data_IF_679919183468
#
_entry.id   IF_679919183468
#
_cell.length_a   1.000
_cell.length_b   1.000
_cell.length_c   1.000
_cell.angle_alpha   90.00
_cell.angle_beta   90.00
_cell.angle_gamma   90.00
#
_symmetry.space_group_name_H-M   'P 1'
#
loop_
_entity.id
_entity.type
_entity.pdbx_description
1 polymer ?
#
# COMPACT_ATOMS: atom_id res chain seq x y z
N UNK A 1 17.60 -27.26 -14.94
CA UNK A 1 16.91 -28.86 -14.38
C UNK A 1 17.21 -29.04 -12.63
N UNK A 2 16.44 -28.06 -11.82
CA UNK A 2 16.62 -27.90 -10.50
C UNK A 2 15.75 -27.82 -9.67
N UNK A 3 14.70 -28.81 -9.73
CA UNK A 3 13.54 -28.33 -9.49
C UNK A 3 12.73 -29.13 -8.65
N UNK A 4 12.83 -30.70 -8.63
CA UNK A 4 12.28 -31.55 -7.53
C UNK A 4 12.99 -32.18 -6.89
N UNK A 5 14.85 -31.84 -6.37
CA UNK A 5 15.51 -32.16 -5.37
C UNK A 5 15.34 -30.65 -4.12
N UNK A 6 15.58 -29.85 -4.24
CA UNK A 6 15.16 -28.89 -3.74
C UNK A 6 14.32 -28.12 -3.30
N UNK A 7 13.00 -28.45 -4.04
CA UNK A 7 11.58 -28.72 -3.25
C UNK A 7 11.30 -29.96 -2.11
N UNK A 8 11.98 -31.16 -2.29
CA UNK A 8 12.11 -32.37 -1.31
C UNK A 8 13.33 -31.58 -0.26
N UNK A 9 13.90 -30.95 -0.55
CA UNK A 9 14.72 -30.38 0.88
C UNK A 9 14.05 -28.80 1.62
N UNK A 10 13.54 -28.73 1.08
CA UNK A 10 12.69 -27.58 1.91
C UNK A 10 11.28 -28.08 2.52
N UNK A 11 10.46 -28.87 1.57
CA UNK A 11 9.36 -29.57 2.24
C UNK A 11 9.86 -30.61 4.01
N UNK A 12 10.71 -30.88 4.09
CA UNK A 12 11.81 -31.75 4.56
C UNK A 12 12.02 -30.48 6.01
N UNK A 13 12.38 -29.55 5.61
CA UNK A 13 12.91 -28.42 6.80
C UNK A 13 11.52 -27.85 7.50
N UNK A 14 10.40 -28.00 6.56
CA UNK A 14 9.17 -27.68 7.43
C UNK A 14 8.48 -28.77 8.91
N UNK A 15 9.25 -29.85 8.24
CA UNK A 15 8.58 -30.83 9.22
C UNK A 15 8.95 -31.27 10.04
N UNK A 16 10.17 -30.90 10.76
CA UNK A 16 10.97 -31.03 11.81
C UNK A 16 11.16 -29.69 12.45
N UNK A 17 10.49 -29.46 13.82
CA UNK A 17 11.15 -28.51 14.65
C UNK A 17 12.11 -28.59 15.65
N UNK A 18 13.17 -28.11 15.17
CA UNK A 18 14.23 -28.04 15.61
C UNK A 18 15.47 -28.25 14.57
N UNK A 19 15.48 -28.20 13.79
CA UNK A 19 16.34 -28.07 12.83
C UNK A 19 16.31 -26.62 12.25
N UNK A 20 17.62 -25.86 12.09
CA UNK A 20 17.40 -24.56 11.78
C UNK A 20 17.66 -24.18 10.05
N UNK A 21 16.97 -24.17 9.57
CA UNK A 21 16.82 -23.89 8.64
C UNK A 21 18.32 -23.07 7.50
N UNK A 22 19.18 -24.19 6.96
CA UNK A 22 20.14 -23.95 6.74
C UNK A 22 20.00 -22.00 5.30
N UNK A 23 20.70 -21.40 5.97
CA UNK A 23 21.10 -19.90 5.68
C UNK A 23 20.86 -19.83 4.11
N UNK A 24 20.86 -20.87 3.69
CA UNK A 24 20.94 -21.11 1.81
C UNK A 24 19.14 -20.97 1.56
N UNK A 25 18.59 -21.93 2.18
CA UNK A 25 17.40 -22.59 2.47
C UNK A 25 16.44 -21.35 2.12
N UNK A 26 17.07 -20.39 3.50
CA UNK A 26 16.62 -19.31 4.20
C UNK A 26 16.37 -17.97 2.74
N UNK A 27 17.36 -18.00 2.14
CA UNK A 27 17.80 -17.03 1.13
C UNK A 27 17.07 -17.24 -0.48
N UNK A 28 17.05 -18.83 -0.29
CA UNK A 28 16.10 -18.92 -1.59
C UNK A 28 14.42 -18.67 -1.36
N UNK A 29 13.86 -19.23 -0.25
CA UNK A 29 12.83 -18.88 0.50
C UNK A 29 12.70 -16.98 0.01
N UNK A 30 13.22 -16.47 0.47
CA UNK A 30 12.96 -15.17 0.74
C UNK A 30 12.63 -14.41 -0.92
N UNK A 31 14.10 -15.06 -1.60
CA UNK A 31 13.61 -15.21 -3.38
C UNK A 31 12.38 -15.53 -3.80
N UNK A 32 11.72 -16.63 -3.49
CA UNK A 32 10.42 -17.05 -4.05
C UNK A 32 9.42 -15.95 -3.58
N UNK A 33 9.36 -15.49 -2.01
CA UNK A 33 8.45 -14.53 -1.69
C UNK A 33 8.55 -13.02 -2.77
N UNK A 34 10.30 -12.80 -2.76
CA UNK A 34 10.05 -11.81 -3.82
C UNK A 34 9.70 -11.77 -4.86
N UNK A 35 9.17 -12.82 -5.77
CA UNK A 35 8.59 -12.38 -7.09
C UNK A 35 7.27 -13.07 -6.88
N UNK A 36 6.66 -13.70 -5.59
CA UNK A 36 5.24 -13.70 -4.97
C UNK A 36 4.71 -12.32 -4.98
N UNK A 37 5.54 -11.43 -4.47
CA UNK A 37 5.49 -10.01 -3.90
C UNK A 37 5.19 -9.12 -5.46
N UNK A 38 6.32 -9.29 -6.46
CA UNK A 38 5.99 -8.57 -7.18
C UNK A 38 4.55 -8.91 -7.95
N UNK A 39 4.35 -9.72 -8.58
CA UNK A 39 2.76 -10.27 -9.23
C UNK A 39 1.58 -10.18 -8.14
N UNK A 40 1.93 -10.48 -7.02
CA UNK A 40 0.53 -9.73 -5.98
C UNK A 40 0.56 -8.21 -6.33
N UNK A 41 1.39 -7.53 -6.06
CA UNK A 41 1.40 -6.00 -6.29
C UNK A 41 1.26 -5.23 -7.69
N UNK A 42 1.50 -5.88 -8.69
CA UNK A 42 1.24 -6.06 -9.84
C UNK A 42 -0.03 -5.80 -10.52
N UNK A 43 -1.02 -7.41 -9.45
CA UNK A 43 -2.13 -7.79 -9.77
C UNK A 43 -3.15 -6.29 -8.76
N UNK A 44 -2.94 -6.59 -7.68
CA UNK A 44 -3.74 -5.61 -6.23
C UNK A 44 -3.60 -4.41 -7.45
N UNK A 45 -2.29 -3.64 -7.89
CA UNK A 45 -2.74 -2.34 -8.69
C UNK A 45 -3.77 -2.12 -9.52
N UNK A 46 -4.09 -3.25 -10.63
CA UNK A 46 -4.97 -3.10 -11.57
C UNK A 46 -6.37 -3.51 -10.92
N UNK A 47 -6.38 -4.49 -9.74
CA UNK A 47 -7.73 -4.41 -9.51
C UNK A 47 -8.01 -3.35 -8.53
N UNK A 48 -7.38 -2.24 -7.99
CA UNK A 48 -7.49 -1.29 -7.18
C UNK A 48 -7.88 -0.26 -8.47
N UNK A 49 -7.12 -0.30 -9.78
CA UNK A 49 -7.69 0.66 -10.86
C UNK A 49 -9.14 0.17 -11.21
N UNK A 50 -9.03 -1.19 -11.67
CA UNK A 50 -10.11 -1.70 -12.07
C UNK A 50 -11.50 -1.71 -11.40
N UNK A 51 -11.46 -1.32 -9.60
CA UNK A 51 -12.24 -0.94 -9.06
C UNK A 51 -12.73 1.14 -8.57
N UNK A 52 -12.07 1.15 -9.54
CA UNK A 52 -12.02 2.67 -9.00
C UNK A 52 -11.24 3.56 -8.39
N UNK A 53 -10.41 2.84 -7.36
CA UNK A 53 -9.65 3.54 -6.60
C UNK A 53 -8.45 3.48 -7.51
N UNK A 54 -8.50 4.63 -7.62
CA UNK A 54 -7.45 5.12 -8.92
C UNK A 54 -5.98 5.70 -7.60
N UNK A 55 -6.09 6.32 -6.90
CA UNK A 55 -5.36 6.48 -5.37
C UNK A 55 -4.33 5.07 -5.22
N UNK A 56 -5.39 4.45 -5.06
CA UNK A 56 -4.37 3.18 -4.31
C UNK A 56 -3.55 2.51 -5.11
N UNK A 57 -4.19 2.43 -6.30
CA UNK A 57 -3.48 2.06 -7.84
C UNK A 57 -1.81 2.85 -8.00
N UNK A 58 -2.49 3.76 -8.03
CA UNK A 58 -1.29 4.36 -8.55
C UNK A 58 -0.04 4.18 -7.15
N UNK A 59 -0.10 4.74 -5.65
CA UNK A 59 0.47 4.49 -4.91
C UNK A 59 1.04 2.83 -4.71
N UNK A 60 0.51 1.66 -5.44
CA UNK A 60 0.72 0.54 -5.32
C UNK A 60 1.30 0.26 -6.52
N UNK A 61 1.60 0.72 -7.53
CA UNK A 61 2.23 1.09 -9.17
C UNK A 61 3.48 1.34 -8.92
N UNK A 62 3.56 2.22 -7.84
CA UNK A 62 4.46 3.37 -7.71
C UNK A 62 6.22 1.90 -7.30
N UNK A 63 5.28 1.31 -6.23
CA UNK A 63 6.12 0.09 -5.75
C UNK A 63 6.51 -0.99 -6.70
N UNK A 64 6.32 -1.36 -7.71
CA UNK A 64 6.64 -1.98 -8.56
C UNK A 64 7.80 -1.82 -9.60
N UNK A 65 8.82 -0.44 -9.46
CA UNK A 65 9.83 -0.12 -9.45
C UNK A 65 10.90 -0.72 -8.81
N UNK A 66 10.91 -1.34 -7.53
CA UNK A 66 11.65 -2.18 -6.71
C UNK A 66 11.58 -3.70 -7.24
N UNK A 67 10.32 -4.05 -8.36
CA UNK A 67 10.50 -5.37 -8.97
C UNK A 67 10.94 -5.46 -9.96
N UNK A 68 12.31 -4.74 -10.73
CA UNK A 68 11.77 -4.54 -12.19
C UNK A 68 12.94 -5.47 -12.60
N UNK A 69 13.50 -6.70 -11.38
CA UNK A 69 13.92 -7.91 -12.13
C UNK A 69 12.98 -9.35 -11.96
N UNK A 70 11.59 -8.86 -11.88
CA UNK A 70 10.50 -9.86 -11.79
C UNK A 70 9.66 -10.06 -12.67
N UNK A 71 9.14 -8.11 -12.85
CA UNK A 71 7.68 -7.89 -13.63
C UNK A 71 8.37 -7.65 -14.50
N UNK A 72 8.03 -7.52 -16.24
CA UNK A 72 8.72 -6.92 -17.04
C UNK A 72 8.55 -5.42 -17.09
N UNK A 73 9.51 -4.69 -17.39
CA UNK A 73 9.15 -3.13 -17.43
C UNK A 73 8.64 -2.25 -18.16
N UNK A 74 8.17 -3.25 -19.30
CA UNK A 74 7.00 -2.78 -20.19
C UNK A 74 6.07 -2.85 -19.32
N UNK A 75 5.66 -3.72 -18.52
CA UNK A 75 4.00 -3.58 -17.69
C UNK A 75 4.27 -3.08 -16.66
N UNK A 76 5.25 -2.59 -16.13
CA UNK A 76 5.05 -1.66 -14.82
C UNK A 76 5.14 -0.25 -15.29
N UNK A 77 6.15 0.14 -16.23
CA UNK A 77 5.88 1.39 -16.49
C UNK A 77 4.50 1.87 -17.10
N UNK A 78 4.00 0.83 -17.75
CA UNK A 78 2.62 0.94 -18.72
C UNK A 78 1.65 1.28 -17.37
N UNK A 79 1.66 0.22 -16.57
CA UNK A 79 0.55 0.54 -15.42
C UNK A 79 0.87 2.16 -14.38
N UNK A 80 1.95 2.31 -14.52
CA UNK A 80 2.43 3.77 -13.49
C UNK A 80 1.97 4.92 -14.44
N UNK A 81 2.14 4.53 -16.00
CA UNK A 81 1.58 5.94 -16.45
C UNK A 81 0.23 5.68 -16.42
N UNK A 82 -0.53 4.84 -16.89
CA UNK A 82 -1.65 4.78 -16.85
C UNK A 82 -2.54 4.95 -15.41
N UNK A 83 -2.13 4.80 -14.09
CA UNK A 83 -2.48 5.09 -12.84
C UNK A 83 -2.17 6.41 -12.80
N UNK A 84 -1.15 7.15 -12.77
CA UNK A 84 -0.82 7.96 -12.88
C UNK A 84 -1.62 9.43 -13.70
N UNK A 85 -1.40 9.20 -14.73
CA UNK A 85 -2.69 9.54 -15.78
C UNK A 85 -4.05 9.65 -14.90
N UNK A 86 -4.40 8.83 -14.39
CA UNK A 86 -5.99 9.14 -14.00
C UNK A 86 -5.93 9.52 -13.17
N UNK A 87 -4.48 10.10 -11.87
CA UNK A 87 -4.47 10.61 -10.40
C UNK A 87 -4.54 11.98 -10.93
N UNK A 88 -4.33 12.44 -12.44
CA UNK A 88 -3.54 13.47 -12.49
C UNK A 88 -2.19 13.87 -12.26
N UNK A 89 -1.27 13.04 -11.74
CA UNK A 89 0.35 13.00 -11.43
C UNK A 89 0.97 12.95 -12.98
N UNK A 90 0.79 13.90 -13.68
CA UNK A 90 1.48 14.03 -15.20
C UNK A 90 2.84 14.22 -15.25
N UNK A 91 3.71 14.69 -14.23
CA UNK A 91 4.64 14.51 -14.33
C UNK A 91 5.34 13.04 -14.05
N UNK A 92 4.68 12.58 -12.97
CA UNK A 92 5.12 10.96 -12.85
C UNK A 92 4.72 10.22 -13.77
N UNK A 93 3.32 10.31 -14.68
CA UNK A 93 3.57 10.10 -15.88
C UNK A 93 4.36 9.91 -16.88
N UNK A 94 4.72 11.15 -17.33
CA UNK A 94 5.76 11.71 -18.13
C UNK A 94 6.95 10.76 -18.32
N UNK A 95 7.61 10.50 -16.75
CA UNK A 95 8.48 10.20 -16.49
C UNK A 95 8.52 8.48 -16.85
N UNK A 96 7.13 7.71 -16.39
CA UNK A 96 7.00 6.44 -17.20
C UNK A 96 7.12 6.35 -18.51
N UNK A 97 6.50 7.47 -19.61
CA UNK A 97 6.20 7.28 -20.63
C UNK A 97 7.91 7.17 -20.80
N UNK A 98 8.70 8.04 -20.49
CA UNK A 98 10.20 8.34 -20.45
C UNK A 98 10.97 7.07 -20.64
N UNK A 99 10.61 6.04 -19.69
CA UNK A 99 11.26 4.77 -19.31
C UNK A 99 10.62 3.94 -20.03
N UNK A 100 9.33 3.96 -20.86
CA UNK A 100 8.78 3.00 -21.85
C UNK A 100 9.88 3.26 -23.59
N UNK A 101 9.60 4.72 -23.37
CA UNK A 101 10.22 5.25 -24.51
C UNK A 101 11.79 4.88 -24.49
N UNK A 102 12.56 4.74 -23.48
CA UNK A 102 13.96 4.16 -22.84
C UNK A 102 14.35 2.61 -23.39
N UNK A 103 12.94 1.74 -23.92
CA UNK A 103 13.12 0.21 -23.53
C UNK A 103 14.07 -0.12 -24.93
N UNK A 104 15.17 -0.98 -24.41
CA UNK A 104 15.73 -1.61 -26.08
C UNK A 104 14.66 -2.78 -26.45
N UNK A 105 14.47 -3.35 -25.61
CA UNK A 105 13.64 -4.55 -26.36
C UNK A 105 12.40 -4.23 -27.24
N UNK A 106 11.99 -2.82 -27.54
CA UNK A 106 10.67 -2.09 -28.21
C UNK A 106 11.68 -2.18 -29.55
N UNK A 107 10.71 -2.31 -30.87
CA UNK A 107 10.81 -2.23 -32.05
C UNK A 107 10.82 -0.81 -32.47
N UNK A 108 10.93 -0.19 -33.33
CA UNK A 108 10.83 1.35 -33.93
C UNK A 108 9.43 1.64 -34.06
N UNK A 109 8.30 1.34 -34.29
CA UNK A 109 6.86 1.20 -34.70
C UNK A 109 7.07 1.26 -33.26
N UNK A 110 6.82 0.47 -31.97
CA UNK A 110 6.49 0.62 -30.63
C UNK A 110 6.59 1.40 -30.23
N UNK A 111 8.28 2.16 -30.04
CA UNK A 111 8.93 3.03 -29.82
C UNK A 111 8.26 4.73 -30.12
N UNK A 112 7.58 4.39 -31.63
CA UNK A 112 7.16 5.58 -32.06
C UNK A 112 5.71 5.54 -31.86
N UNK A 113 4.82 4.43 -31.37
CA UNK A 113 3.42 4.48 -30.58
C UNK A 113 3.39 5.16 -29.69
N UNK A 114 4.33 4.84 -28.76
CA UNK A 114 4.62 5.40 -27.20
C UNK A 114 4.79 7.12 -27.52
N UNK A 115 5.82 7.29 -28.04
CA UNK A 115 6.31 8.89 -28.53
C UNK A 115 5.01 9.60 -28.90
N UNK A 116 4.08 8.89 -30.00
CA UNK A 116 2.89 9.47 -30.62
C UNK A 116 1.69 9.70 -29.25
N UNK A 117 1.57 8.49 -28.35
CA UNK A 117 0.67 8.96 -27.59
C UNK A 117 1.02 9.91 -26.64
N UNK A 118 2.46 9.92 -25.91
CA UNK A 118 2.94 10.99 -24.96
C UNK A 118 2.53 12.29 -25.94
N UNK A 119 2.69 12.87 -27.13
CA UNK A 119 2.53 13.84 -27.70
C UNK A 119 0.78 14.04 -27.32
N UNK A 120 0.39 13.37 -27.50
CA UNK A 120 -1.51 13.59 -27.83
C UNK A 120 -1.77 13.71 -26.47
N UNK A 121 -1.35 12.99 -24.86
CA UNK A 121 -1.42 13.62 -24.07
C UNK A 121 -0.94 15.33 -23.44
N UNK A 122 0.40 15.08 -23.69
CA UNK A 122 1.24 16.64 -22.64
C UNK A 122 0.90 17.72 -23.94
N UNK A 123 0.44 16.95 -25.27
CA UNK A 123 0.07 18.66 -25.68
C UNK A 123 -1.27 19.76 -25.23
N UNK A 124 -2.17 18.79 -24.70
CA UNK A 124 -3.38 19.14 -23.32
C UNK A 124 -3.13 19.47 -22.37
N UNK A 125 -2.12 19.06 -21.80
CA UNK A 125 -1.62 19.29 -19.94
C UNK A 125 -0.33 19.16 -19.94
N UNK A 126 0.39 20.08 -19.11
CA UNK A 126 1.44 20.41 -18.75
C UNK A 126 2.15 18.90 -17.75
N UNK A 127 2.80 18.42 -18.17
CA UNK A 127 3.92 17.54 -17.02
C UNK A 127 4.57 17.80 -15.69
N UNK A 128 3.40 18.23 -15.28
CA UNK A 128 3.70 18.12 -13.98
C UNK A 128 2.80 17.78 -12.94
N UNK A 129 3.73 17.08 -11.72
CA UNK A 129 2.39 16.84 -10.75
C UNK A 129 1.84 17.99 -9.64
N UNK A 130 0.91 17.48 -9.07
CA UNK A 130 0.46 18.13 -7.90
C UNK A 130 1.47 18.80 -6.88
N UNK A 131 1.08 19.91 -6.46
CA UNK A 131 2.34 20.26 -4.93
C UNK A 131 1.95 19.45 -4.12
N UNK A 132 2.69 19.35 -3.48
CA UNK A 132 2.45 18.25 -2.10
C UNK A 132 1.14 18.81 -1.35
N UNK A 133 -0.08 18.42 -1.05
CA UNK A 133 -0.43 18.64 0.42
C UNK A 133 -0.28 17.42 1.76
N UNK A 134 -0.92 18.62 2.55
CA UNK A 134 -1.26 17.61 3.92
C UNK A 134 -2.07 16.15 3.87
N UNK A 135 -2.76 16.22 2.69
CA UNK A 135 -3.23 14.70 2.60
C UNK A 135 -2.45 13.66 1.99
N UNK A 136 -1.65 13.95 0.95
CA UNK A 136 -0.58 12.86 0.05
C UNK A 136 0.65 13.44 0.68
N UNK A 137 0.79 14.23 1.90
CA UNK A 137 2.52 13.97 2.50
C UNK A 137 2.85 13.37 3.77
N UNK A 138 3.90 12.74 4.34
CA UNK A 138 4.09 12.54 5.65
C UNK A 138 5.38 12.70 5.92
N UNK A 139 5.30 12.94 7.35
CA UNK A 139 6.82 13.77 7.85
C UNK A 139 7.74 12.22 7.78
N UNK A 140 8.93 12.03 7.44
CA UNK A 140 10.20 11.10 7.52
C UNK A 140 10.04 10.34 9.31
N UNK A 141 9.26 8.98 9.54
CA UNK A 141 9.50 8.55 10.79
C UNK A 141 11.18 8.48 10.97
N UNK A 142 12.29 8.69 10.36
CA UNK A 142 13.11 8.22 10.45
C UNK A 142 13.92 9.38 11.86
N UNK A 143 14.66 9.14 12.72
CA UNK A 143 14.99 9.30 14.10
C UNK A 143 15.42 10.68 14.03
N UNK A 144 16.27 10.82 13.13
CA UNK A 144 17.29 12.56 12.63
C UNK A 144 16.55 12.74 11.46
N UNK A 145 15.48 12.69 10.93
CA UNK A 145 14.72 13.04 9.37
C UNK A 145 13.64 13.65 9.78
N UNK A 146 13.76 14.81 8.85
CA UNK A 146 12.64 15.74 8.66
C UNK A 146 12.06 15.67 6.88
N UNK A 147 12.45 14.72 6.19
CA UNK A 147 11.86 14.96 4.96
C UNK A 147 10.46 14.94 4.89
N UNK A 148 9.32 15.94 3.80
CA UNK A 148 8.41 15.70 3.34
C UNK A 148 8.39 14.45 2.49
N UNK A 149 7.96 13.45 2.81
CA UNK A 149 7.70 12.27 2.23
C UNK A 149 6.10 12.36 1.15
N UNK A 150 6.06 12.15 0.07
CA UNK A 150 5.00 11.57 -0.65
C UNK A 150 4.23 10.40 -0.20
N UNK A 151 2.56 10.30 0.49
CA UNK A 151 2.62 8.64 0.51
C UNK A 151 2.39 7.60 -0.54
N UNK A 152 2.74 7.57 -1.29
CA UNK A 152 3.56 6.30 -2.44
C UNK A 152 5.37 6.43 -2.15
N UNK A 153 5.60 7.20 -1.55
CA UNK A 153 7.49 7.05 -1.21
C UNK A 153 7.86 5.69 -0.89
N UNK A 154 8.31 4.75 -1.27
CA UNK A 154 9.02 3.49 -1.27
C UNK A 154 10.37 3.40 -0.40
N UNK A 155 11.39 5.01 -0.30
CA UNK A 155 11.77 4.62 0.63
C UNK A 155 12.27 6.49 1.12
N UNK A 156 12.85 7.21 2.03
CA UNK A 156 13.40 8.15 2.12
C UNK A 156 14.42 8.77 1.22
N UNK A 157 14.38 9.77 0.23
CA UNK A 157 15.86 10.27 -0.28
C UNK A 157 16.93 10.91 0.52
N UNK A 158 16.33 11.45 1.81
CA UNK A 158 17.53 12.11 2.68
C UNK A 158 18.42 11.16 3.41
N UNK A 159 17.47 10.02 4.20
CA UNK A 159 18.06 9.22 5.19
C UNK A 159 18.44 7.90 4.63
N UNK A 160 17.45 7.57 3.76
CA UNK A 160 17.78 6.49 2.74
C UNK A 160 16.70 5.33 3.83
N UNK A 161 15.77 5.42 4.60
CA UNK A 161 15.20 4.59 5.25
C UNK A 161 13.99 3.65 4.37
N UNK A 162 14.07 2.89 4.34
CA UNK A 162 13.35 2.01 3.48
C UNK A 162 11.66 1.96 4.12
N UNK A 163 10.43 1.46 3.39
CA UNK A 163 8.96 1.46 4.18
C UNK A 163 8.53 0.47 3.40
N UNK A 164 8.44 -1.03 4.22
CA UNK A 164 7.58 -2.52 4.11
C UNK A 164 6.25 -1.60 3.76
N UNK A 165 5.95 -2.56 2.40
CA UNK A 165 4.44 -2.65 1.80
C UNK A 165 3.71 -2.81 2.75
N UNK A 166 2.53 -2.32 2.80
CA UNK A 166 1.03 -3.24 3.15
C UNK A 166 0.98 -3.99 2.45
N UNK A 167 0.54 -5.17 2.77
CA UNK A 167 0.29 -6.77 1.55
C UNK A 167 -1.10 -6.63 1.19
N UNK A 168 -1.92 -5.82 1.91
CA UNK A 168 -3.16 -5.69 1.82
C UNK A 168 -3.62 -4.55 0.42
N UNK A 169 -2.80 -3.77 0.70
CA UNK A 169 -3.43 -2.67 -0.18
C UNK A 169 -1.89 -1.87 -0.59
N UNK A 170 -0.80 -2.44 -0.76
CA UNK A 170 0.28 -1.35 -1.39
C UNK A 170 0.77 -0.61 -0.60
N UNK A 171 0.02 0.19 0.34
CA UNK A 171 0.69 1.44 0.52
C UNK A 171 1.72 1.28 1.51
N UNK A 172 3.01 2.13 1.71
CA UNK A 172 3.80 1.79 2.30
C UNK A 172 3.42 2.10 3.90
N UNK A 173 3.96 1.17 4.90
CA UNK A 173 4.10 1.28 6.28
C UNK A 173 5.02 2.24 6.78
N UNK A 174 4.83 3.38 6.72
CA UNK A 174 5.40 4.93 7.52
C UNK A 174 5.58 4.85 9.42
N UNK A 175 4.67 4.51 10.02
CA UNK A 175 4.06 4.08 11.03
C UNK A 175 4.42 2.58 11.82
N UNK A 176 5.20 2.52 12.36
CA UNK A 176 5.92 1.34 12.95
C UNK A 176 4.86 0.71 14.33
N UNK A 177 4.12 2.27 14.58
CA UNK A 177 3.28 2.01 15.88
C UNK A 177 1.55 1.50 15.51
N UNK A 178 1.55 2.16 14.28
CA UNK A 178 0.40 1.37 13.42
C UNK A 178 -0.18 0.10 13.70
N UNK A 179 -1.20 -0.20 14.41
CA UNK A 179 -1.90 -1.63 14.82
C UNK A 179 -1.50 -2.63 13.35
N UNK A 180 -0.39 -3.40 13.09
CA UNK A 180 -0.39 -4.45 12.02
C UNK A 180 -0.48 -5.53 12.35
N UNK A 181 -1.24 -6.26 11.32
CA UNK A 181 -1.02 -7.61 11.22
C UNK A 181 0.19 -8.05 10.29
N UNK A 182 0.51 -9.05 10.71
CA UNK A 182 2.08 -9.89 10.47
C UNK A 182 1.36 -11.14 10.43
N UNK A 183 1.71 -11.82 8.72
CA UNK A 183 1.42 -13.23 8.82
C UNK A 183 2.77 -14.06 9.05
N UNK A 184 2.04 -14.77 9.85
CA UNK A 184 3.27 -16.37 10.84
C UNK A 184 4.04 -17.24 9.36
N UNK A 185 2.84 -17.27 7.96
CA UNK A 185 3.74 -18.12 6.90
C UNK A 185 4.56 -17.40 6.13
N UNK A 186 4.07 -16.74 5.37
CA UNK A 186 4.78 -15.24 4.68
C UNK A 186 5.55 -14.01 5.38
N UNK A 187 5.40 -14.06 6.48
CA UNK A 187 5.92 -13.05 7.37
C UNK A 187 6.16 -11.70 6.84
N UNK A 188 5.19 -11.56 5.80
CA UNK A 188 4.53 -9.91 5.32
C UNK A 188 3.64 -9.40 6.40
N UNK A 189 3.76 -7.74 6.23
CA UNK A 189 2.57 -7.10 7.11
C UNK A 189 2.33 -6.76 6.07
N UNK A 190 0.76 -6.69 7.21
CA UNK A 190 -0.65 -5.47 6.63
C UNK A 190 -0.68 -4.81 7.46
N UNK A 191 -1.49 -3.17 7.49
CA UNK A 191 -1.78 -2.76 8.19
C UNK A 191 -3.60 -3.01 8.87
N UNK A 192 -3.45 -3.55 10.11
CA UNK A 192 -5.17 -3.83 10.55
C UNK A 192 -6.02 -2.88 10.01
N UNK A 193 -6.04 -1.79 9.22
CA UNK A 193 -7.51 -1.00 9.04
C UNK A 193 -7.65 -1.88 7.29
N UNK A 194 -6.66 -1.99 6.86
CA UNK A 194 -6.85 -2.60 5.47
C UNK A 194 -7.21 -3.96 5.48
N UNK A 195 -6.68 -4.19 5.94
CA UNK A 195 -7.24 -6.23 6.06
C UNK A 195 -9.15 -6.84 6.14
N UNK A 196 -9.63 -5.38 6.41
CA UNK A 196 -11.27 -5.12 6.41
C UNK A 196 -11.26 -6.75 7.51
N UNK A 197 -12.48 -7.42 6.96
CA UNK A 197 -12.95 -8.65 6.95
C UNK A 197 -12.59 -10.26 6.50
N UNK A 198 -11.25 -9.84 6.10
CA UNK A 198 -10.31 -11.06 5.38
C UNK A 198 -10.24 -12.20 6.28
N UNK A 199 -10.16 -13.60 5.98
CA UNK A 199 -9.83 -14.41 6.69
C UNK A 199 -8.87 -15.54 6.49
N UNK A 200 -7.98 -14.63 5.29
CA UNK A 200 -6.72 -15.44 4.42
C UNK A 200 -5.73 -13.97 4.12
N UNK A 201 -4.65 -14.54 4.74
CA UNK A 201 -3.39 -13.49 4.57
C UNK A 201 -3.29 -13.40 2.89
N UNK A 202 -3.46 -11.82 2.36
CA UNK A 202 -3.53 -10.90 0.99
C UNK A 202 -2.30 -11.81 0.20
N UNK A 203 -1.32 -12.47 1.08
CA UNK A 203 -0.11 -12.60 -0.29
C UNK A 203 0.45 -14.27 -0.15
N UNK A 204 0.11 -14.76 0.65
CA UNK A 204 0.15 -16.18 0.97
C UNK A 204 -0.90 -17.43 1.01
N UNK A 205 -2.41 -16.61 1.33
CA UNK A 205 -3.45 -17.27 1.51
C UNK A 205 -3.57 -17.63 2.67
N UNK A 206 -2.79 -18.26 3.46
CA UNK A 206 -2.81 -18.78 4.83
C UNK A 206 -3.76 -18.39 5.47
N UNK A 207 -4.47 -19.10 6.49
CA UNK A 207 -5.42 -18.94 7.38
C UNK A 207 -5.57 -17.90 8.13
N UNK A 208 -5.83 -16.29 8.56
CA UNK A 208 -5.93 -15.57 9.43
C UNK A 208 -6.66 -16.41 10.91
N UNK A 209 -5.91 -16.10 11.70
CA UNK A 209 -6.48 -16.44 13.18
C UNK A 209 -7.26 -15.04 13.89
N UNK A 210 -8.81 -15.42 13.86
CA UNK A 210 -10.07 -14.21 14.24
C UNK A 210 -9.37 -13.44 15.55
N UNK A 211 -8.16 -13.61 15.95
CA UNK A 211 -7.86 -12.88 17.33
C UNK A 211 -6.73 -11.78 16.29
N UNK A 212 -6.21 -12.14 15.92
CA UNK A 212 -4.86 -11.22 14.86
C UNK A 212 -5.44 -10.33 14.70
N UNK A 213 -6.35 -10.01 13.78
CA UNK A 213 -7.02 -8.49 13.40
C UNK A 213 -7.77 -8.07 14.79
N UNK A 214 -8.71 -8.83 15.64
CA UNK A 214 -8.53 -7.62 16.84
C UNK A 214 -7.89 -6.86 17.23
N UNK A 215 -8.08 -5.44 17.82
CA UNK A 215 -7.50 -4.59 18.06
C UNK A 215 -6.68 -4.81 20.14
N UNK A 216 -7.06 -6.03 20.38
CA UNK A 216 -6.87 -6.12 21.82
C UNK A 216 -5.61 -6.54 21.80
N UNK A 217 -4.91 -5.34 22.11
CA UNK A 217 -3.55 -5.47 22.86
C UNK A 217 -3.87 -7.01 24.08
N UNK A 218 -2.41 -7.72 23.66
CA UNK A 218 -2.39 -8.42 24.89
C UNK A 218 -1.94 -7.82 26.53
N UNK A 219 -1.12 -6.56 26.26
CA UNK A 219 -0.85 -5.58 27.22
C UNK A 219 -2.05 -5.30 28.61
N UNK A 220 -3.34 -5.31 27.83
CA UNK A 220 -4.37 -4.26 29.02
C UNK A 220 -5.18 -5.27 30.04
N UNK A 221 -4.69 -6.79 30.11
CA UNK A 221 -5.15 -7.57 31.12
C UNK A 221 -4.79 -7.97 32.29
N UNK A 222 -3.75 -7.00 32.55
CA UNK A 222 -3.09 -6.38 34.13
C UNK A 222 -3.52 -5.71 34.67
N UNK A 223 -5.01 -5.07 35.04
CA UNK A 223 -4.92 -4.08 35.53
C UNK A 223 -6.94 -3.77 36.12
N UNK A 224 -7.45 -5.04 36.14
CA UNK A 224 -8.59 -4.81 36.90
C UNK A 224 -8.98 -6.27 37.93
N UNK A 225 -7.89 -5.72 38.81
CA UNK A 225 -8.15 -6.56 40.34
C UNK A 225 -7.41 -5.71 41.60
N UNK A 226 -8.63 -5.64 42.32
CA UNK A 226 -8.22 -3.96 43.71
C UNK A 226 -8.94 -2.99 42.73
N UNK A 227 -10.21 -2.26 42.89
CA UNK A 227 -10.42 -1.84 44.47
C UNK A 227 -12.08 -1.93 43.81
N UNK A 228 -12.48 -2.55 45.57
CA UNK A 228 -13.80 -2.68 45.88
C UNK A 228 -13.47 -1.37 47.13
N UNK A 229 -14.92 -0.99 47.22
CA UNK A 229 -15.21 -0.40 48.43
C UNK A 229 -15.29 1.70 47.84
N UNK A 230 -16.16 2.62 48.02
CA UNK A 230 -17.54 2.33 48.62
C UNK A 230 -18.05 4.12 48.50
N UNK A 231 -19.31 4.09 48.51
CA UNK A 231 -20.41 5.02 48.93
C UNK A 231 -20.89 6.13 48.05
N UNK A 232 -21.73 5.93 48.13
CA UNK A 232 -22.59 7.49 47.44
C UNK A 232 -22.99 8.12 48.58
N UNK A 233 -24.26 9.17 48.59
CA UNK A 233 -24.38 10.01 47.65
C UNK A 233 -24.82 11.42 47.99
N UNK A 234 -26.28 12.56 47.00
CA UNK A 234 -26.45 13.24 46.69
C UNK A 234 -25.79 14.69 46.65
N UNK A 235 -26.43 15.70 45.78
CA UNK A 235 -27.93 15.70 45.86
C UNK A 235 -28.01 16.90 44.76
N UNK A 236 -29.33 17.09 44.09
CA UNK A 236 -29.51 18.45 43.34
C UNK A 236 -28.97 19.41 42.59
N UNK A 237 -29.47 20.09 41.40
CA UNK A 237 -30.73 20.40 41.19
C UNK A 237 -30.49 21.27 39.65
N UNK A 238 -31.26 21.03 38.77
CA UNK A 238 -32.04 22.07 37.57
C UNK A 238 -31.14 23.01 36.84
N UNK A 239 -31.90 23.40 35.69
CA UNK A 239 -31.22 23.89 34.25
C UNK A 239 -31.72 25.31 34.42
N UNK A 240 -30.99 26.14 32.73
CA UNK A 240 -31.95 26.63 32.21
C UNK A 240 -31.68 27.19 30.42
N UNK A 241 -33.05 26.76 29.95
CA UNK A 241 -33.07 27.16 28.74
C UNK A 241 -32.09 27.66 27.66
N UNK A 242 -32.40 27.04 26.27
CA UNK A 242 -32.77 27.55 24.84
C UNK A 242 -32.41 28.85 24.15
N UNK A 243 -31.52 28.98 23.29
CA UNK A 243 -31.77 30.25 22.26
C UNK A 243 -31.89 29.54 20.59
N UNK A 244 -32.73 30.16 20.08
CA UNK A 244 -32.93 29.47 18.62
C UNK A 244 -32.05 30.76 17.81
N UNK A 245 -31.22 30.21 16.50
CA UNK A 245 -31.17 30.90 15.54
C UNK A 245 -31.18 30.09 14.20
N UNK A 246 -31.41 30.43 13.24
CA UNK A 246 -31.95 29.99 11.86
C UNK A 246 -31.08 31.11 10.94
N UNK A 247 -30.15 30.62 10.26
CA UNK A 247 -30.29 31.36 8.40
C UNK A 247 -29.32 30.28 8.08
N UNK A 248 -29.70 29.38 6.67
CA UNK A 248 -29.91 29.72 5.76
C UNK A 248 -28.36 29.37 4.78
N UNK A 249 -28.77 29.15 3.62
CA UNK A 249 -27.80 29.11 2.55
C UNK A 249 -27.68 28.04 1.77
N UNK A 250 -27.96 27.55 0.73
CA UNK A 250 -28.08 27.00 -0.93
C UNK A 250 -26.81 25.83 -0.86
N UNK A 251 -27.58 24.63 -1.61
CA UNK A 251 -26.46 23.69 -2.32
C UNK A 251 -25.98 24.32 -3.27
N UNK A 252 -25.39 23.70 -4.43
CA UNK A 252 -25.64 23.23 -5.69
C UNK A 252 -25.45 22.01 -5.97
N UNK A 253 -26.28 21.11 -7.02
CA UNK A 253 -26.12 19.61 -7.80
C UNK A 253 -25.40 19.87 -8.44
N UNK A 254 -24.64 19.04 -8.75
CA UNK A 254 -24.11 18.01 -9.94
C UNK A 254 -24.43 16.93 -10.32
N UNK A 255 -24.87 17.17 -11.49
CA UNK A 255 -25.34 16.33 -12.27
C UNK A 255 -24.33 16.51 -13.36
N UNK A 256 -23.89 15.22 -13.97
CA UNK A 256 -23.32 15.29 -15.55
C UNK A 256 -24.30 14.35 -16.37
N UNK A 257 -24.90 15.18 -17.41
CA UNK A 257 -25.90 14.59 -18.37
C UNK A 257 -24.58 14.05 -19.57
N UNK A 258 -25.02 12.79 -20.11
CA UNK A 258 -24.21 11.87 -20.73
C UNK A 258 -25.48 11.98 -22.04
N UNK A 259 -24.87 12.22 -23.59
CA UNK A 259 -25.40 11.42 -24.44
C UNK A 259 -24.68 12.35 -25.76
N UNK A 260 -25.02 11.89 -26.91
CA UNK A 260 -25.23 9.99 -27.41
C UNK A 260 -23.95 9.65 -28.29
#
# INVERSE_FOLDING_TARGET
MATAATLNTLLRAEAEPGVGVSGAAAKMLDKAWHGAEAYHFYMLAQTQLYAGNVEGAMITSQRLSLYENMVDLRDIYSIVALTSYYLGCYGTCSKAFMKLEALESLTAAEREAYSELALSVFTSVRPVDPPPSEDDTVRCPGRSCDASLRVWSTHCMECGLQFPACTASGRPIFDKSAPLFQCTVCRHSALKSEMGERVSCPLCHAPVNPGALSARSPASRARSALTSGGSSPSSSSTPPKSARGEVGGATPSLTPTAKP
#
